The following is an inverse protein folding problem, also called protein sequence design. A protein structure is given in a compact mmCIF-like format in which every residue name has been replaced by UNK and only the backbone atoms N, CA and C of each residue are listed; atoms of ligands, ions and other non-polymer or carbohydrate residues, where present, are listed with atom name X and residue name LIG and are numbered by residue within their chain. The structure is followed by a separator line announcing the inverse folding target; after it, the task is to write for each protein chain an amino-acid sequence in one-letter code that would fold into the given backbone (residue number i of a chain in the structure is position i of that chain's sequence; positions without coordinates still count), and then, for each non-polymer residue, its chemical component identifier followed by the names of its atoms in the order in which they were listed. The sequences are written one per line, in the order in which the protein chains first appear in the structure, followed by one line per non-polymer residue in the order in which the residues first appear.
data_IF_931279021498
#
_entry.id   IF_931279021498
#
_cell.length_a   1.000
_cell.length_b   1.000
_cell.length_c   1.000
_cell.angle_alpha   90.00
_cell.angle_beta   90.00
_cell.angle_gamma   90.00
#
_symmetry.space_group_name_H-M   'P 1'
#
loop_
_entity.id
_entity.type
_entity.pdbx_description
1 polymer ?
#
# COMPACT_ATOMS: atom_id res chain seq x y z
N UNK A 1 0.13 -7.17 -19.79
CA UNK A 1 0.21 -7.79 -18.62
C UNK A 1 -0.55 -8.70 -18.21
N UNK A 2 0.16 -10.17 -17.78
CA UNK A 2 -0.71 -10.97 -16.88
C UNK A 2 -1.12 -10.61 -15.78
N UNK A 3 -2.90 -11.20 -15.55
CA UNK A 3 -3.22 -10.76 -14.56
C UNK A 3 -2.52 -10.94 -12.76
N UNK A 4 -1.38 -12.26 -12.94
CA UNK A 4 -0.14 -12.57 -12.10
C UNK A 4 0.13 -11.34 -11.54
N UNK A 5 1.11 -10.37 -12.44
CA UNK A 5 2.31 -9.48 -12.60
C UNK A 5 1.12 -8.51 -11.54
N UNK A 6 0.28 -7.96 -12.36
CA UNK A 6 -0.98 -7.26 -11.90
C UNK A 6 -1.11 -6.78 -10.26
N UNK A 7 -1.46 -8.20 -10.09
CA UNK A 7 -1.76 -8.84 -8.45
C UNK A 7 -0.39 -8.74 -7.64
N UNK A 8 0.49 -9.33 -8.29
CA UNK A 8 2.02 -8.90 -7.46
C UNK A 8 1.87 -7.48 -6.97
N UNK A 9 1.77 -6.64 -8.27
CA UNK A 9 2.50 -5.40 -8.01
C UNK A 9 1.37 -4.87 -7.46
N UNK A 10 -0.19 -4.98 -6.93
CA UNK A 10 -1.07 -4.27 -6.03
C UNK A 10 -0.71 -4.99 -4.65
N UNK A 11 0.03 -6.05 -4.45
CA UNK A 11 -0.01 -6.64 -2.98
C UNK A 11 1.38 -5.91 -2.59
N UNK A 12 2.28 -5.89 -3.44
CA UNK A 12 3.49 -5.13 -3.00
C UNK A 12 3.07 -3.47 -2.41
N UNK A 13 2.04 -3.16 -3.16
CA UNK A 13 1.85 -1.25 -2.92
C UNK A 13 1.60 -1.62 -1.42
N UNK A 14 0.22 -2.74 -1.29
CA UNK A 14 -0.39 -2.93 -0.03
C UNK A 14 0.50 -3.06 0.93
N UNK A 15 1.39 -3.89 0.88
CA UNK A 15 2.31 -4.44 1.99
C UNK A 15 3.39 -3.01 2.20
N UNK A 16 4.14 -2.38 1.07
CA UNK A 16 4.42 -1.22 1.62
C UNK A 16 3.73 -0.18 2.33
N UNK A 17 2.35 0.20 1.90
CA UNK A 17 1.58 1.14 2.04
C UNK A 17 1.51 1.07 3.80
N UNK A 18 1.20 -0.27 4.07
CA UNK A 18 0.83 -0.63 5.59
C UNK A 18 1.99 -1.19 6.35
N UNK A 19 2.96 -1.18 6.32
CA UNK A 19 4.71 -1.06 6.81
C UNK A 19 4.82 0.26 7.06
N UNK A 20 5.10 1.05 5.95
CA UNK A 20 5.10 2.50 6.01
C UNK A 20 4.50 3.25 6.92
N UNK A 21 3.33 3.26 6.87
CA UNK A 21 2.54 4.16 8.16
C UNK A 21 2.73 3.03 9.43
N UNK A 22 2.53 2.07 10.08
CA UNK A 22 2.85 1.06 10.94
C UNK A 22 4.05 1.10 11.73
N UNK A 23 5.45 1.60 10.72
CA UNK A 23 6.76 2.66 10.81
C UNK A 23 6.97 3.93 11.88
N UNK A 24 5.87 4.79 10.40
CA UNK A 24 6.00 6.09 10.57
C UNK A 24 4.87 6.27 12.04
N UNK A 25 3.94 5.78 11.97
CA UNK A 25 3.44 5.49 13.53
C UNK A 25 3.97 5.51 14.73
N UNK A 26 4.73 4.22 14.70
CA UNK A 26 5.93 3.85 15.84
C UNK A 26 6.43 5.03 16.21
N UNK A 27 7.49 5.46 15.06
CA UNK A 27 8.28 6.77 15.45
C UNK A 27 7.76 8.08 15.88
N UNK A 28 6.32 8.50 15.91
CA UNK A 28 5.25 9.55 16.49
C UNK A 28 4.63 9.10 17.42
N UNK A 29 5.18 8.05 18.28
CA UNK A 29 4.84 6.98 19.54
C UNK A 29 3.90 7.06 19.73
N UNK A 30 2.88 6.14 18.80
CA UNK A 30 1.75 5.57 19.00
C UNK A 30 2.10 4.30 19.47
N UNK A 31 1.30 3.93 20.46
CA UNK A 31 0.61 2.48 20.78
C UNK A 31 0.84 1.55 19.75
N UNK A 32 0.68 0.52 19.88
CA UNK A 32 0.60 -0.97 18.97
C UNK A 32 -0.65 -0.24 18.04
N UNK A 33 -2.41 -0.63 19.05
CA UNK A 33 -3.22 -0.45 18.44
C UNK A 33 -3.64 0.91 17.29
N UNK A 34 -2.60 1.77 17.89
CA UNK A 34 -3.00 2.86 17.06
C UNK A 34 -1.54 2.85 15.42
N UNK A 35 -0.76 2.09 15.96
CA UNK A 35 -0.12 1.99 14.81
C UNK A 35 -1.09 1.28 13.62
N UNK A 36 -1.63 -0.10 14.26
CA UNK A 36 -2.27 -0.80 13.43
C UNK A 36 -3.31 0.14 13.10
N UNK A 37 -3.88 1.00 13.31
CA UNK A 37 -5.33 1.62 12.80
C UNK A 37 -4.89 2.50 11.73
N UNK A 38 -3.47 3.09 12.13
CA UNK A 38 -2.51 3.96 10.62
C UNK A 38 -2.50 3.25 9.46
N UNK A 39 -2.12 1.52 9.87
CA UNK A 39 -1.22 0.72 8.63
C UNK A 39 -3.13 0.42 7.99
N UNK A 40 -3.84 0.37 8.32
CA UNK A 40 -5.53 0.04 8.29
C UNK A 40 -6.25 0.84 7.27
N UNK A 41 -5.83 1.85 7.65
CA UNK A 41 -5.88 3.92 7.20
C UNK A 41 -5.17 3.41 5.97
N UNK A 42 -4.24 3.81 5.80
CA UNK A 42 -2.83 3.47 4.97
C UNK A 42 -3.45 2.18 3.93
N UNK A 43 -4.27 1.69 4.07
CA UNK A 43 -4.62 0.32 3.27
C UNK A 43 -5.70 1.00 2.35
N UNK A 44 -6.63 1.36 3.58
CA UNK A 44 -7.85 2.21 3.09
C UNK A 44 -7.70 3.49 1.58
N UNK A 45 -6.81 4.11 2.03
CA UNK A 45 -6.47 5.23 1.35
C UNK A 45 -5.90 5.15 0.23
N UNK A 46 -5.49 3.73 -0.43
CA UNK A 46 -4.37 3.72 -1.05
C UNK A 46 -5.37 3.62 -2.44
N UNK A 47 -4.64 4.67 -3.71
CA UNK A 47 -5.39 4.75 -5.04
C UNK A 47 -4.55 3.35 -5.93
N UNK A 48 -5.26 2.64 -5.73
CA UNK A 48 -5.83 1.27 -6.56
C UNK A 48 -5.82 1.50 -7.93
N UNK A 49 -6.40 2.60 -8.74
CA UNK A 49 -6.74 3.09 -9.96
C UNK A 49 -5.78 3.55 -10.72
N UNK A 50 -4.93 4.46 -9.71
CA UNK A 50 -3.19 4.92 -10.13
C UNK A 50 -2.57 3.75 -10.35
N UNK A 51 -2.26 2.47 -9.89
CA UNK A 51 -1.30 1.99 -9.87
C UNK A 51 -1.15 1.14 -10.64
N UNK A 52 -2.78 0.23 -10.97
CA UNK A 52 -3.38 -0.25 -12.35
C UNK A 52 -3.42 0.81 -13.67
N UNK A 53 -3.21 2.11 -13.59
CA UNK A 53 -3.02 3.17 -14.63
C UNK A 53 -1.79 3.35 -15.27
N UNK A 54 -0.84 3.07 -14.08
CA UNK A 54 0.95 3.63 -14.30
C UNK A 54 1.60 2.33 -14.91
N UNK A 55 0.80 1.51 -14.56
CA UNK A 55 1.24 -0.54 -14.82
C UNK A 55 1.05 -0.73 -16.45
N UNK A 56 -0.41 -0.47 -16.95
CA UNK A 56 -1.08 -0.37 -18.35
C UNK A 56 0.16 0.19 -18.58
N UNK A 57 -0.05 1.63 -18.41
CA UNK A 57 1.50 2.24 -19.48
C UNK A 57 2.40 2.20 -19.51
N UNK A 58 3.40 1.17 -19.13
CA UNK A 58 4.54 0.34 -18.95
C UNK A 58 4.64 -0.29 -20.02
N UNK A 59 3.84 -1.02 -21.21
CA UNK A 59 3.70 -1.58 -22.10
C UNK A 59 3.84 -0.98 -23.75
N UNK A 60 3.95 0.53 -23.13
CA UNK A 60 3.97 1.14 -24.53
C UNK A 60 5.50 1.24 -25.00
#
# INVERSE_FOLDING_TARGET
MDTLQLAETIRTACLRAAIDAYEDAALRGLCEAGRWEAAVGALQSLDLGTIIRVDINRED
#
